data_IF_548683589699
#
_entry.id   IF_548683589699
#
_cell.length_a   1.000
_cell.length_b   1.000
_cell.length_c   1.000
_cell.angle_alpha   90.00
_cell.angle_beta   90.00
_cell.angle_gamma   90.00
#
_symmetry.space_group_name_H-M   'P 1'
#
loop_
_entity.id
_entity.type
_entity.pdbx_description
1 polymer ?
#
# COMPACT_ATOMS: atom_id res chain seq x y z
N UNK A 1 11.18 5.63 7.95
CA UNK A 1 10.52 5.66 7.50
C UNK A 1 10.07 6.33 6.61
N UNK A 2 9.94 6.19 4.81
CA UNK A 2 9.63 7.12 4.17
C UNK A 2 8.51 6.28 2.94
N UNK A 3 7.56 7.33 2.86
CA UNK A 3 6.25 6.65 1.81
C UNK A 3 5.43 8.09 0.94
N UNK A 4 5.34 8.21 -0.56
CA UNK A 4 5.06 8.59 -0.79
C UNK A 4 3.11 8.35 -1.31
N UNK A 5 2.27 9.25 -1.00
CA UNK A 5 0.98 9.14 -1.88
C UNK A 5 0.69 9.42 -3.40
N UNK A 6 0.06 8.19 -3.92
CA UNK A 6 -0.18 8.24 -5.20
C UNK A 6 -1.78 8.09 -5.05
N UNK A 7 -2.41 9.53 -6.24
CA UNK A 7 -3.43 9.22 -6.56
C UNK A 7 -3.75 8.40 -8.31
N UNK A 8 -4.82 7.46 -8.27
CA UNK A 8 -4.97 6.53 -8.43
C UNK A 8 -5.69 6.92 -10.16
N UNK A 9 -6.26 7.79 -10.45
CA UNK A 9 -6.52 8.48 -11.83
C UNK A 9 -5.11 9.01 -11.99
N UNK A 10 -4.70 9.80 -11.69
CA UNK A 10 -3.36 10.38 -12.40
C UNK A 10 -2.42 9.75 -12.49
N UNK A 11 -2.31 8.33 -11.97
CA UNK A 11 -1.05 7.39 -12.04
C UNK A 11 -1.23 6.09 -12.31
N UNK A 12 -2.71 5.70 -13.82
CA UNK A 12 -3.21 4.28 -14.02
C UNK A 12 -2.52 3.14 -14.66
N UNK A 13 -1.38 3.62 -14.83
CA UNK A 13 -0.03 2.65 -15.21
C UNK A 13 0.16 2.11 -13.71
N UNK A 14 0.89 3.33 -12.66
CA UNK A 14 1.13 2.58 -11.19
C UNK A 14 -0.56 1.58 -10.66
N UNK A 15 -1.76 1.91 -10.88
CA UNK A 15 -3.07 1.11 -10.34
C UNK A 15 -2.92 0.03 -10.87
N UNK A 16 -2.75 -0.36 -12.09
CA UNK A 16 -2.31 -1.18 -13.18
C UNK A 16 -1.42 -2.36 -12.71
N UNK A 17 -0.66 -1.60 -12.52
CA UNK A 17 1.08 -2.58 -12.11
C UNK A 17 0.54 -2.86 -10.99
N UNK A 18 0.13 -2.49 -9.93
CA UNK A 18 -0.74 -3.12 -8.54
C UNK A 18 -2.30 -3.50 -8.49
N UNK A 19 -2.57 -3.48 -9.34
CA UNK A 19 -4.20 -4.10 -9.61
C UNK A 19 -4.98 -3.78 -8.42
N UNK A 20 -4.76 -2.28 -8.22
CA UNK A 20 -5.76 -1.24 -7.49
C UNK A 20 -7.20 -1.72 -7.44
N UNK A 21 -8.09 -2.55 -6.92
CA UNK A 21 -9.11 -2.30 -7.49
C UNK A 21 -10.22 -1.21 -6.06
N UNK A 22 -9.35 -1.55 -5.42
CA UNK A 22 -10.35 -0.31 -3.72
C UNK A 22 -9.13 0.50 -3.68
N UNK A 23 -9.38 1.52 -2.59
CA UNK A 23 -8.57 2.78 -2.04
C UNK A 23 -9.53 2.54 -0.55
N UNK A 24 -8.15 3.17 0.12
CA UNK A 24 -6.91 3.44 0.04
C UNK A 24 -6.49 1.69 0.02
N UNK A 25 -5.04 1.97 -0.95
CA UNK A 25 -4.10 0.48 -0.66
C UNK A 25 -3.21 0.84 -0.83
N UNK A 26 -2.14 0.31 -0.27
CA UNK A 26 -0.70 0.51 0.36
C UNK A 26 0.01 -0.72 0.02
N UNK A 27 1.13 -0.45 -0.73
CA UNK A 27 2.02 -1.16 -1.34
C UNK A 27 3.36 -1.50 -0.21
N UNK A 28 4.00 -2.63 0.37
CA UNK A 28 5.51 -2.09 1.85
C UNK A 28 6.34 -2.80 0.81
N UNK A 29 7.10 -2.41 0.83
CA UNK A 29 8.57 -2.32 -0.33
C UNK A 29 8.36 -3.27 -1.07
N UNK A 30 7.32 -3.57 -2.07
CA UNK A 30 6.55 -4.19 -2.67
C UNK A 30 6.77 -5.89 -2.87
N UNK A 31 6.52 -6.56 -1.08
CA UNK A 31 6.63 -7.43 -0.95
C UNK A 31 4.95 -7.78 0.18
N UNK A 32 4.78 -6.46 0.37
CA UNK A 32 3.12 -6.60 0.80
C UNK A 32 1.99 -5.69 0.92
N UNK A 33 0.97 -5.89 0.81
CA UNK A 33 0.01 -4.92 0.32
C UNK A 33 -1.28 -4.96 1.76
N UNK A 34 -1.89 -3.39 1.95
CA UNK A 34 -2.73 -3.37 2.56
C UNK A 34 -4.17 -2.62 2.03
N UNK A 35 -5.12 -3.45 1.29
CA UNK A 35 -7.05 -2.74 1.04
C UNK A 35 -7.34 -2.45 1.98
N UNK A 36 -7.82 -0.74 2.04
CA UNK A 36 -8.88 -0.38 3.40
C UNK A 36 -8.11 0.19 4.08
N UNK A 37 -8.60 0.90 4.77
CA UNK A 37 -7.95 1.31 6.19
C UNK A 37 -8.05 0.46 7.20
N UNK A 38 -7.00 0.11 7.81
CA UNK A 38 -7.08 -0.12 8.79
C UNK A 38 -6.52 0.30 10.62
N UNK A 39 -6.40 -0.48 11.70
CA UNK A 39 -5.95 0.32 12.86
C UNK A 39 -4.46 0.36 12.37
N UNK A 40 -4.11 1.42 13.22
CA UNK A 40 -2.45 1.43 13.19
C UNK A 40 -1.45 0.33 13.60
N UNK A 41 -1.99 -0.43 14.89
CA UNK A 41 -1.15 -1.57 15.32
C UNK A 41 -1.32 -2.54 14.25
N UNK A 42 -2.13 -2.77 13.63
CA UNK A 42 -2.21 -3.84 12.32
C UNK A 42 -1.55 -3.23 10.98
N UNK A 43 -1.49 -1.87 10.83
CA UNK A 43 -0.65 -1.37 9.68
C UNK A 43 0.95 -1.50 10.39
N UNK A 44 1.14 -1.67 11.38
CA UNK A 44 3.11 -1.59 12.01
C UNK A 44 2.87 -2.75 12.10
N UNK A 45 2.36 -3.99 12.39
CA UNK A 45 2.82 -5.36 12.12
C UNK A 45 3.12 -5.64 10.76
N UNK A 46 2.53 -4.98 9.85
CA UNK A 46 2.14 -5.41 8.08
C UNK A 46 3.49 -4.86 7.49
N UNK A 47 4.33 -3.49 8.47
CA UNK A 47 5.08 -3.24 7.88
C UNK A 47 6.72 -3.97 8.22
N UNK A 48 6.59 -4.12 9.97
CA UNK A 48 7.65 -5.23 10.16
C UNK A 48 7.90 -5.93 9.29
N UNK A 49 7.17 -7.04 9.30
CA UNK A 49 6.84 -8.34 8.58
C UNK A 49 7.52 -8.27 7.36
N UNK A 50 7.11 -6.70 6.67
CA UNK A 50 8.27 -6.64 5.47
C UNK A 50 9.30 -6.21 5.54
N UNK A 51 9.87 -5.95 6.61
CA UNK A 51 11.26 -5.74 6.67
C UNK A 51 12.20 -7.02 7.12
N UNK A 52 11.19 -8.02 7.40
CA UNK A 52 11.94 -9.54 7.71
C UNK A 52 11.83 -9.70 6.26
#
# INVERSE_FOLDING_TARGET
>A
IKADMVEAIEFPHLAQKYRVVGVPKTIINEKREIVGAVPEVVFLEEIKRALE
#
